data_IF_318884168492
#
_entry.id   IF_318884168492
#
_cell.length_a   1.000
_cell.length_b   1.000
_cell.length_c   1.000
_cell.angle_alpha   90.00
_cell.angle_beta   90.00
_cell.angle_gamma   90.00
#
_symmetry.space_group_name_H-M   'P 1'
#
loop_
_entity.id
_entity.type
_entity.pdbx_description
1 polymer ?
#
# COMPACT_ATOMS: atom_id res chain seq x y z
N UNK A 1 8.22 -43.31 34.54
CA UNK A 1 8.17 -44.03 33.93
C UNK A 1 8.69 -44.27 32.74
N UNK A 2 9.37 -43.66 32.43
CA UNK A 2 10.46 -43.91 31.71
C UNK A 2 11.98 -44.58 31.59
N UNK A 3 11.91 -45.37 32.71
CA UNK A 3 13.29 -46.10 32.85
C UNK A 3 13.47 -47.73 32.71
N UNK A 4 12.01 -47.90 32.01
CA UNK A 4 12.21 -49.48 31.56
C UNK A 4 11.78 -49.19 29.54
N UNK A 5 12.35 -48.25 29.36
CA UNK A 5 12.37 -48.15 27.51
C UNK A 5 13.55 -48.50 27.23
N UNK A 6 13.49 -49.28 26.25
CA UNK A 6 14.76 -49.87 25.65
C UNK A 6 15.66 -48.73 24.49
N UNK A 7 16.61 -49.16 24.16
CA UNK A 7 17.59 -48.07 23.51
C UNK A 7 16.99 -47.51 22.21
N UNK A 8 16.06 -47.99 21.59
CA UNK A 8 15.16 -47.54 19.94
C UNK A 8 14.62 -46.83 20.34
N UNK A 9 13.34 -46.46 22.00
CA UNK A 9 12.44 -45.99 22.17
C UNK A 9 12.91 -44.86 22.90
N UNK A 10 13.82 -44.65 23.72
CA UNK A 10 15.04 -43.57 24.08
C UNK A 10 15.07 -42.43 22.62
N UNK A 11 16.18 -43.52 21.37
CA UNK A 11 16.21 -42.62 20.07
C UNK A 11 15.12 -41.91 19.41
N UNK A 12 13.98 -43.00 19.65
CA UNK A 12 12.32 -42.21 18.79
C UNK A 12 12.00 -41.33 19.32
N UNK A 13 12.04 -41.11 20.63
CA UNK A 13 11.27 -39.88 21.43
C UNK A 13 12.50 -38.87 21.18
N UNK A 14 13.59 -38.73 21.57
CA UNK A 14 14.68 -37.54 21.11
C UNK A 14 14.43 -37.00 20.09
N UNK A 15 14.28 -37.81 18.79
CA UNK A 15 14.46 -37.47 17.51
C UNK A 15 12.43 -36.96 16.84
N UNK A 16 11.65 -37.57 17.86
CA UNK A 16 10.14 -37.22 17.53
C UNK A 16 9.96 -36.54 17.91
N UNK A 17 10.99 -35.79 19.23
CA UNK A 17 10.49 -34.13 20.01
C UNK A 17 10.95 -33.03 18.81
N UNK A 18 12.12 -33.76 18.16
CA UNK A 18 12.90 -32.50 17.66
C UNK A 18 11.97 -32.41 16.28
N UNK A 19 11.65 -33.01 15.70
CA UNK A 19 10.49 -33.34 14.37
C UNK A 19 9.54 -32.24 14.77
N UNK A 20 8.44 -32.75 16.29
CA UNK A 20 7.50 -31.74 16.49
C UNK A 20 7.87 -30.55 16.56
N UNK A 21 9.06 -30.06 17.31
CA UNK A 21 8.93 -28.80 16.97
C UNK A 21 9.53 -28.31 16.02
N UNK A 22 9.94 -29.36 14.75
CA UNK A 22 10.06 -28.50 13.53
C UNK A 22 8.94 -28.02 12.68
N UNK A 23 7.82 -29.26 12.44
CA UNK A 23 6.77 -28.71 12.47
C UNK A 23 5.92 -27.62 13.27
N UNK A 24 6.05 -27.63 14.44
CA UNK A 24 5.38 -26.81 15.12
C UNK A 24 5.61 -25.07 14.20
N UNK A 25 7.42 -25.00 14.15
CA UNK A 25 7.87 -23.89 13.70
C UNK A 25 7.55 -23.91 12.33
N UNK A 26 7.28 -24.93 11.49
CA UNK A 26 6.74 -24.50 10.13
C UNK A 26 5.41 -24.03 9.58
N UNK A 27 4.15 -24.63 11.12
CA UNK A 27 3.57 -24.18 10.89
C UNK A 27 3.05 -22.79 11.25
N UNK A 28 3.72 -21.85 12.51
CA UNK A 28 3.63 -21.01 12.49
C UNK A 28 4.27 -19.91 11.36
N UNK A 29 5.53 -20.29 10.79
CA UNK A 29 5.95 -19.34 9.89
C UNK A 29 5.02 -19.67 8.52
N UNK A 30 4.03 -20.46 8.07
CA UNK A 30 2.93 -20.57 7.37
C UNK A 30 1.88 -19.49 7.65
N UNK A 31 1.22 -19.75 9.44
CA UNK A 31 0.35 -18.96 9.53
C UNK A 31 0.95 -17.30 9.34
N UNK A 32 2.08 -17.03 10.05
CA UNK A 32 2.55 -15.52 9.52
C UNK A 32 2.69 -14.86 8.10
N UNK A 33 2.96 -16.10 7.50
CA UNK A 33 3.20 -15.67 6.09
C UNK A 33 1.56 -15.30 5.44
N UNK A 34 0.51 -15.56 5.80
CA UNK A 34 -0.28 -16.03 5.35
C UNK A 34 -1.09 -14.62 5.80
N UNK A 35 -0.70 -14.20 7.29
CA UNK A 35 -0.73 -12.56 7.63
C UNK A 35 -0.04 -11.91 6.61
N UNK A 36 0.81 -12.07 6.55
CA UNK A 36 1.60 -11.00 5.66
C UNK A 36 1.02 -10.74 4.72
N UNK A 37 0.75 -11.89 3.62
CA UNK A 37 0.34 -11.68 2.30
C UNK A 37 -1.30 -10.62 2.01
N UNK A 38 -1.85 -11.47 3.28
CA UNK A 38 -3.22 -10.52 3.76
C UNK A 38 -3.43 -9.32 3.34
N UNK A 39 -2.27 -8.59 4.80
CA UNK A 39 -2.17 -7.10 5.17
C UNK A 39 -1.00 -6.56 3.91
N UNK A 40 -0.51 -7.39 2.95
CA UNK A 40 0.48 -6.65 1.96
C UNK A 40 -0.78 -6.26 0.76
N UNK A 41 -1.60 -7.09 0.33
CA UNK A 41 -3.04 -7.22 -0.66
C UNK A 41 -4.17 -6.07 -0.01
N UNK A 42 -4.19 -6.21 1.15
CA UNK A 42 -5.44 -5.61 1.57
C UNK A 42 -4.87 -3.97 1.97
N UNK A 43 -3.61 -3.74 2.58
CA UNK A 43 -3.77 -2.23 3.34
C UNK A 43 -2.69 -1.69 2.25
N UNK A 44 -1.74 -2.52 1.35
CA UNK A 44 -0.64 -1.56 0.51
C UNK A 44 -1.08 -1.60 -0.77
N UNK A 45 -1.92 -2.68 -1.47
CA UNK A 45 -1.97 -2.60 -2.75
C UNK A 45 -3.42 -1.87 -2.82
N UNK A 46 -4.49 -2.39 -1.84
CA UNK A 46 -5.83 -1.97 -2.56
C UNK A 46 -5.94 -0.48 -1.39
N UNK A 47 -5.31 -0.15 -0.60
CA UNK A 47 -5.83 1.18 0.29
C UNK A 47 -4.66 2.34 -0.11
N UNK A 48 -2.95 1.79 0.23
CA UNK A 48 -2.05 2.86 0.19
C UNK A 48 -1.59 3.17 -1.24
N UNK A 49 -1.69 2.08 -2.19
CA UNK A 49 -1.30 2.03 -3.76
C UNK A 49 -1.82 3.12 -4.16
N UNK A 50 -3.19 3.50 -4.15
CA UNK A 50 -4.40 3.79 -4.85
C UNK A 50 -3.98 5.33 -4.55
N UNK A 51 -4.09 5.25 -3.11
CA UNK A 51 -4.27 6.68 -2.51
C UNK A 51 -2.97 7.37 -2.63
N UNK A 52 -1.92 6.69 -2.69
CA UNK A 52 -0.29 7.29 -3.26
C UNK A 52 -0.65 7.57 -4.90
N UNK A 53 -1.19 7.19 -6.07
CA UNK A 53 -1.13 7.68 -6.82
C UNK A 53 -2.42 8.76 -6.96
N UNK A 54 -3.47 8.81 -6.15
CA UNK A 54 -4.26 9.86 -6.41
C UNK A 54 -3.50 11.48 -5.85
N UNK A 55 -2.81 11.07 -4.76
CA UNK A 55 -2.00 12.02 -4.30
C UNK A 55 -1.22 12.90 -5.45
N UNK A 56 -0.36 11.99 -6.00
CA UNK A 56 0.63 12.46 -7.01
C UNK A 56 0.55 12.84 -8.19
N UNK A 57 -1.26 12.57 -8.69
CA UNK A 57 -2.11 13.33 -9.89
C UNK A 57 -2.46 14.72 -9.20
N UNK A 58 -3.00 14.42 -7.56
CA UNK A 58 -3.36 16.23 -7.09
C UNK A 58 -2.10 17.20 -7.05
N UNK A 59 -1.04 16.64 -7.02
CA UNK A 59 0.43 16.77 -6.79
C UNK A 59 0.39 18.08 -8.36
N UNK A 60 0.40 17.29 -9.35
CA UNK A 60 0.61 17.50 -10.11
C UNK A 60 -0.47 18.47 -11.26
N UNK A 61 -1.82 18.73 -10.66
CA UNK A 61 -2.77 19.49 -11.06
C UNK A 61 -2.64 20.66 -10.26
N UNK A 62 -2.27 20.72 -8.91
CA UNK A 62 -1.96 22.03 -7.96
C UNK A 62 -0.89 22.66 -8.64
N UNK A 63 0.34 21.64 -9.28
CA UNK A 63 1.66 22.93 -10.01
C UNK A 63 1.32 22.78 -11.13
N UNK A 64 0.09 22.72 -11.99
CA UNK A 64 -0.58 22.78 -13.23
C UNK A 64 -1.52 24.24 -13.23
N UNK A 65 -2.11 24.23 -12.08
CA UNK A 65 -2.66 25.51 -11.37
C UNK A 65 -1.74 26.61 -11.37
N UNK A 66 -0.89 26.48 -10.80
CA UNK A 66 0.23 27.18 -10.36
C UNK A 66 0.44 28.22 -11.44
N UNK A 67 0.72 27.43 -12.87
CA UNK A 67 1.26 27.77 -14.14
C UNK A 67 0.26 28.64 -14.78
N UNK A 68 -1.25 27.82 -14.40
CA UNK A 68 -2.03 28.59 -15.61
C UNK A 68 -2.83 29.39 -14.88
N UNK A 69 -2.69 30.10 -13.80
CA UNK A 69 -2.88 31.30 -12.43
C UNK A 69 -1.76 32.35 -13.49
N UNK A 70 -0.66 31.96 -13.13
CA UNK A 70 0.72 32.62 -13.52
C UNK A 70 0.51 33.29 -15.05
N UNK A 71 -0.14 32.54 -15.66
CA UNK A 71 -0.25 32.56 -17.18
C UNK A 71 -1.11 34.09 -17.55
N UNK A 72 -1.97 33.68 -16.81
CA UNK A 72 -3.06 33.91 -16.77
C UNK A 72 -3.01 35.42 -16.55
N UNK A 73 -2.27 35.78 -15.86
CA UNK A 73 -1.80 37.34 -15.01
C UNK A 73 -1.24 38.06 -15.92
N UNK A 74 -0.33 37.38 -16.68
CA UNK A 74 1.03 37.49 -17.95
C UNK A 74 0.88 37.65 -19.30
N UNK A 75 -0.59 37.17 -19.50
CA UNK A 75 -1.24 37.34 -20.46
C UNK A 75 -2.24 39.05 -21.12
N UNK A 76 -2.11 39.25 -22.10
CA UNK A 76 -3.00 40.46 -22.58
C UNK A 76 -4.35 39.92 -23.47
N UNK A 77 -4.13 38.65 -23.90
CA UNK A 77 -5.79 38.16 -24.74
C UNK A 77 -6.62 38.06 -23.63
N UNK A 78 -7.63 38.38 -23.60
CA UNK A 78 -8.82 37.85 -22.60
C UNK A 78 -8.82 36.70 -23.30
N UNK A 79 -9.44 35.97 -24.47
CA UNK A 79 -10.02 34.68 -24.80
C UNK A 79 -8.88 33.94 -24.27
N UNK A 80 -7.78 34.15 -24.00
CA UNK A 80 -6.55 33.43 -23.34
C UNK A 80 -6.32 33.16 -21.86
N UNK A 81 -6.64 34.32 -21.24
CA UNK A 81 -6.70 34.27 -19.75
C UNK A 81 -8.03 33.49 -19.21
N UNK A 82 -9.06 33.82 -19.79
CA UNK A 82 -10.75 33.01 -19.41
C UNK A 82 -10.23 31.72 -19.73
N UNK A 83 -9.60 31.25 -20.65
CA UNK A 83 -9.10 30.35 -20.71
C UNK A 83 -8.59 29.34 -19.85
N UNK A 84 -7.33 29.95 -19.21
CA UNK A 84 -6.16 29.51 -18.13
C UNK A 84 -6.99 29.57 -17.18
N UNK A 85 -8.04 30.23 -16.61
CA UNK A 85 -8.49 30.51 -15.49
C UNK A 85 -9.89 29.51 -15.40
N UNK A 86 -10.13 29.09 -16.85
CA UNK A 86 -11.63 28.16 -16.52
C UNK A 86 -10.73 26.29 -16.84
N UNK A 87 -9.54 26.25 -17.12
CA UNK A 87 -8.47 25.19 -17.01
C UNK A 87 -8.42 25.31 -15.66
N UNK A 88 -7.69 26.52 -14.91
CA UNK A 88 -7.26 26.32 -13.08
C UNK A 88 -8.40 25.35 -12.51
N UNK A 89 -9.84 26.34 -12.59
CA UNK A 89 -11.03 25.53 -12.16
C UNK A 89 -11.24 24.52 -12.10
N UNK A 90 -11.23 23.45 -13.27
CA UNK A 90 -11.11 22.20 -13.56
C UNK A 90 -10.71 21.49 -12.52
N UNK A 91 -9.18 21.39 -12.80
CA UNK A 91 -7.98 20.59 -12.21
C UNK A 91 -8.51 20.92 -10.65
N UNK A 92 -9.10 22.12 -10.18
CA UNK A 92 -9.36 22.30 -8.57
C UNK A 92 -10.66 20.81 -8.70
N UNK A 93 -11.33 21.17 -9.28
CA UNK A 93 -12.58 19.66 -9.46
C UNK A 93 -12.08 18.74 -9.40
N UNK A 94 -11.17 18.36 -10.23
CA UNK A 94 -10.72 17.11 -9.90
C UNK A 94 -10.10 16.99 -8.72
N UNK A 95 -9.05 17.82 -8.48
CA UNK A 95 -8.31 17.46 -6.98
C UNK A 95 -9.28 17.25 -5.83
N UNK A 96 -10.73 17.94 -5.97
CA UNK A 96 -11.78 18.04 -4.92
C UNK A 96 -12.01 16.46 -4.87
N UNK A 97 -12.04 16.02 -5.95
CA UNK A 97 -12.46 14.90 -6.65
C UNK A 97 -11.91 13.61 -6.20
N UNK A 98 -10.92 13.99 -6.46
CA UNK A 98 -9.87 13.19 -6.11
C UNK A 98 -9.29 12.97 -3.88
N UNK A 99 -9.46 13.75 -3.81
CA UNK A 99 -9.22 13.99 -2.33
C UNK A 99 -10.71 13.59 -1.76
N UNK A 100 -11.72 13.48 -2.08
CA UNK A 100 -12.72 13.09 -1.95
C UNK A 100 -12.56 10.89 -1.82
N UNK A 101 -12.04 10.71 -2.20
CA UNK A 101 -12.01 9.56 -2.99
C UNK A 101 -10.66 8.81 -1.66
N UNK A 102 -9.39 9.75 -1.22
CA UNK A 102 -8.69 8.90 -0.33
C UNK A 102 -9.26 8.48 0.91
#
# INVERSE_FOLDING_TARGET
>A
MLKNLKVYEKLAVGFGVLLLLAVIIAATSLNRLSHIKEDVVDNILNDRYPKIALANESIQLTLNNARLIRNAILLTDHEEIESNIRRAEENRKLNSAALEKM
#
